data_IF_025899436821
#
_entry.id   IF_025899436821
#
_cell.length_a   1.000
_cell.length_b   1.000
_cell.length_c   1.000
_cell.angle_alpha   90.00
_cell.angle_beta   90.00
_cell.angle_gamma   90.00
#
_symmetry.space_group_name_H-M   'P 1'
#
loop_
_entity.id
_entity.type
_entity.pdbx_description
1 polymer ?
#
# COMPACT_ATOMS: atom_id res chain seq x y z
N UNK A 1 6.95 -17.34 -11.28
CA UNK A 1 5.94 -16.72 -11.20
C UNK A 1 5.08 -16.53 -9.78
N UNK A 2 5.04 -17.24 -9.33
CA UNK A 2 3.94 -17.61 -7.92
C UNK A 2 3.96 -16.51 -7.51
N UNK A 3 5.20 -15.67 -6.94
CA UNK A 3 5.47 -14.75 -5.80
C UNK A 3 5.23 -13.68 -6.30
N UNK A 4 5.39 -13.05 -7.15
CA UNK A 4 5.40 -11.76 -7.85
C UNK A 4 3.75 -11.94 -8.16
N UNK A 5 2.60 -12.51 -8.10
CA UNK A 5 1.45 -12.66 -8.58
C UNK A 5 0.46 -12.81 -7.07
N UNK A 6 1.44 -13.54 -5.80
CA UNK A 6 1.02 -13.33 -4.66
C UNK A 6 1.38 -12.30 -3.93
N UNK A 7 2.52 -11.47 -4.45
CA UNK A 7 2.37 -9.72 -4.14
C UNK A 7 1.37 -8.68 -4.54
N UNK A 8 1.33 -9.32 -5.85
CA UNK A 8 0.44 -8.49 -6.44
C UNK A 8 -1.32 -8.53 -5.90
N UNK A 9 -1.18 -9.54 -5.52
CA UNK A 9 -2.80 -9.88 -5.04
C UNK A 9 -2.66 -9.19 -3.31
N UNK A 10 -1.47 -9.41 -2.68
CA UNK A 10 -1.71 -8.72 -1.27
C UNK A 10 -1.60 -7.32 -1.33
N UNK A 11 -0.92 -6.70 -2.37
CA UNK A 11 -0.61 -5.42 -2.73
C UNK A 11 -2.13 -4.60 -3.02
N UNK A 12 -3.26 -5.39 -3.81
CA UNK A 12 -4.29 -4.78 -4.07
C UNK A 12 -5.29 -4.60 -2.98
N UNK A 13 -5.11 -5.82 -1.81
CA UNK A 13 -5.43 -6.40 -1.09
C UNK A 13 -5.47 -5.22 0.33
N UNK A 14 -4.23 -5.03 0.22
CA UNK A 14 -4.00 -4.55 1.29
C UNK A 14 -4.54 -3.08 0.89
N UNK A 15 -4.39 -2.63 -0.46
CA UNK A 15 -4.56 -0.79 -1.24
C UNK A 15 -6.69 -1.16 -0.54
N UNK A 16 -7.01 -2.16 -0.86
CA UNK A 16 -9.25 -1.92 -0.58
C UNK A 16 -9.09 -1.96 0.90
N UNK A 17 -8.30 -2.36 1.83
CA UNK A 17 -8.10 -2.55 3.73
C UNK A 17 -7.84 -0.93 3.63
N UNK A 18 -7.19 -0.78 2.98
CA UNK A 18 -6.60 1.31 3.30
C UNK A 18 -7.76 1.99 2.66
N UNK A 19 -8.56 1.41 1.78
CA UNK A 19 -9.76 2.36 1.30
C UNK A 19 -10.95 2.28 2.52
N UNK A 20 -11.47 1.00 2.56
CA UNK A 20 -12.19 0.85 3.97
C UNK A 20 -11.50 1.50 5.09
N UNK A 21 -10.84 1.66 5.35
CA UNK A 21 -10.11 2.19 6.52
C UNK A 21 -10.60 3.89 6.59
N UNK A 22 -10.81 4.78 5.26
CA UNK A 22 -11.02 5.71 5.24
C UNK A 22 -12.47 5.85 5.11
N UNK A 23 -13.17 5.28 4.45
CA UNK A 23 -14.60 5.39 4.62
C UNK A 23 -14.85 5.39 5.90
N UNK A 24 -14.46 4.66 7.00
CA UNK A 24 -14.42 4.10 8.18
C UNK A 24 -14.21 5.49 9.20
N UNK A 25 -13.56 6.22 8.87
CA UNK A 25 -12.48 7.33 9.13
C UNK A 25 -13.46 8.43 8.99
N UNK A 26 -14.19 8.79 7.96
CA UNK A 26 -15.34 9.94 7.33
C UNK A 26 -16.13 9.64 8.26
N UNK A 27 -16.67 8.56 8.54
CA UNK A 27 -17.78 8.03 9.66
C UNK A 27 -17.77 8.72 10.90
N UNK A 28 -16.54 8.52 11.33
CA UNK A 28 -15.99 9.05 13.06
C UNK A 28 -16.02 10.36 12.48
N UNK A 29 -15.36 11.34 11.80
CA UNK A 29 -15.07 12.41 11.66
C UNK A 29 -16.56 12.81 11.65
N UNK A 30 -17.71 12.47 10.75
CA UNK A 30 -19.70 13.07 11.14
C UNK A 30 -19.53 12.95 12.46
N UNK A 31 -19.31 11.59 13.49
CA UNK A 31 -19.65 11.32 14.55
C UNK A 31 -19.03 12.56 15.29
N UNK A 32 -17.54 12.52 15.33
CA UNK A 32 -17.20 13.57 16.03
C UNK A 32 -17.93 15.48 15.68
N UNK A 33 -18.03 15.42 14.66
CA UNK A 33 -18.67 16.78 14.54
C UNK A 33 -19.98 17.04 14.95
N UNK A 34 -20.82 16.19 14.57
CA UNK A 34 -22.31 16.01 15.17
C UNK A 34 -22.60 16.04 16.85
N UNK A 35 -21.06 15.40 17.39
CA UNK A 35 -21.11 15.46 18.82
C UNK A 35 -20.57 16.66 19.34
N UNK A 36 -19.61 17.44 18.45
CA UNK A 36 -19.19 18.91 19.16
C UNK A 36 -20.32 19.73 18.77
N UNK A 37 -21.17 20.07 17.81
CA UNK A 37 -22.52 20.37 17.60
C UNK A 37 -23.27 20.25 19.20
N UNK A 38 -23.37 19.30 19.86
CA UNK A 38 -24.24 18.64 20.90
C UNK A 38 -23.68 19.10 21.81
N UNK A 39 -22.62 19.06 21.72
CA UNK A 39 -21.86 19.94 22.88
C UNK A 39 -22.06 21.30 22.99
N UNK A 40 -21.70 21.99 22.49
CA UNK A 40 -22.43 23.49 21.77
C UNK A 40 -23.06 23.82 22.70
N UNK A 41 -24.49 22.78 21.89
CA UNK A 41 -26.08 23.11 22.29
C UNK A 41 -26.34 23.14 23.81
N UNK A 42 -25.42 21.45 24.59
CA UNK A 42 -25.53 21.50 25.85
C UNK A 42 -24.86 22.61 26.70
N UNK A 43 -23.55 23.23 26.16
CA UNK A 43 -22.97 24.18 26.81
C UNK A 43 -23.83 25.47 26.63
N UNK A 44 -24.65 26.10 25.69
CA UNK A 44 -25.55 27.11 25.51
C UNK A 44 -26.83 27.31 26.49
N UNK A 45 -27.48 25.75 26.93
CA UNK A 45 -28.23 25.29 27.80
C UNK A 45 -28.43 25.38 29.12
N UNK A 46 -27.06 25.13 29.33
CA UNK A 46 -26.18 25.33 30.49
C UNK A 46 -26.05 26.71 31.03
N UNK A 47 -25.88 27.23 30.37
CA UNK A 47 -25.68 28.81 30.83
C UNK A 47 -27.00 29.39 30.56
N UNK A 48 -27.93 29.30 29.93
CA UNK A 48 -29.38 29.14 30.40
C UNK A 48 -30.37 29.31 31.79
N UNK A 49 -30.08 28.41 32.20
CA UNK A 49 -30.14 28.21 33.45
C UNK A 49 -29.42 28.43 34.70
N UNK A 50 -28.74 29.39 34.26
CA UNK A 50 -27.44 29.61 35.55
C UNK A 50 -26.76 28.99 36.25
N UNK A 51 -26.78 29.54 37.44
CA UNK A 51 -26.10 28.89 38.58
C UNK A 51 -26.14 27.08 38.37
N UNK A 52 -27.80 26.72 38.06
CA UNK A 52 -27.64 25.31 38.29
C UNK A 52 -27.39 24.48 36.84
N UNK A 53 -26.94 24.94 35.97
CA UNK A 53 -26.51 24.43 34.97
C UNK A 53 -24.68 24.51 34.88
N UNK A 54 -23.83 24.92 36.02
CA UNK A 54 -22.71 25.22 35.86
C UNK A 54 -21.61 23.71 35.70
N UNK A 55 -22.22 22.91 36.48
CA UNK A 55 -21.81 21.86 36.60
C UNK A 55 -22.15 20.81 35.12
N UNK A 56 -23.11 21.03 34.08
CA UNK A 56 -23.16 20.70 33.04
C UNK A 56 -22.80 21.60 32.18
N UNK A 57 -21.90 22.52 32.00
CA UNK A 57 -21.30 23.77 31.42
C UNK A 57 -20.03 23.31 31.32
N UNK A 58 -19.31 22.20 32.45
CA UNK A 58 -18.37 22.26 32.61
C UNK A 58 -18.02 20.24 31.59
N UNK A 59 -18.94 19.60 31.79
CA UNK A 59 -19.31 18.10 31.07
C UNK A 59 -19.55 18.84 29.80
N UNK A 60 -20.20 19.63 29.12
CA UNK A 60 -20.55 20.29 28.08
C UNK A 60 -18.95 20.71 27.31
N UNK A 61 -18.54 20.79 27.67
CA UNK A 61 -16.81 21.75 27.26
C UNK A 61 -15.80 20.36 26.99
N UNK A 62 -15.75 19.87 28.11
CA UNK A 62 -14.95 18.34 27.86
C UNK A 62 -15.52 17.37 26.68
N UNK A 63 -16.85 17.54 26.55
CA UNK A 63 -17.31 16.51 25.42
C UNK A 63 -16.62 17.33 24.32
N UNK A 64 -16.92 18.95 23.91
CA UNK A 64 -16.52 19.43 22.87
C UNK A 64 -15.23 19.08 22.63
N UNK A 65 -14.34 19.16 23.63
CA UNK A 65 -12.50 18.72 23.57
C UNK A 65 -12.82 17.64 23.06
N UNK A 66 -13.13 16.52 23.77
CA UNK A 66 -13.07 14.91 23.13
C UNK A 66 -13.91 14.61 21.97
N UNK A 67 -14.59 15.40 21.47
CA UNK A 67 -15.01 15.53 19.91
C UNK A 67 -13.34 16.02 18.87
N UNK A 68 -13.07 17.20 19.16
CA UNK A 68 -12.21 17.98 18.26
C UNK A 68 -10.91 17.06 18.42
N UNK A 69 -10.49 16.89 19.78
CA UNK A 69 -9.59 15.48 19.42
C UNK A 69 -9.80 14.12 18.76
N UNK A 70 -11.15 14.01 18.71
CA UNK A 70 -11.05 12.57 18.13
C UNK A 70 -11.42 13.44 16.37
N UNK A 71 -11.48 14.33 16.16
CA UNK A 71 -11.48 14.90 14.45
C UNK A 71 -9.87 15.42 14.30
N UNK A 72 -9.02 15.59 15.20
CA UNK A 72 -7.58 15.36 14.99
C UNK A 72 -6.93 14.34 14.80
N UNK A 73 -7.33 13.29 15.74
CA UNK A 73 -6.76 12.07 15.60
C UNK A 73 -7.59 11.07 14.06
N UNK A 74 -8.78 11.09 14.07
CA UNK A 74 -9.36 10.92 12.39
C UNK A 74 -8.04 11.40 11.65
N UNK A 75 -7.92 12.56 11.21
CA UNK A 75 -7.34 13.39 10.45
C UNK A 75 -5.80 12.24 9.86
N UNK A 76 -5.02 12.39 11.11
CA UNK A 76 -3.79 11.59 11.38
C UNK A 76 -3.74 10.12 10.72
N UNK A 77 -5.07 9.38 11.52
CA UNK A 77 -4.95 8.01 10.91
C UNK A 77 -5.51 8.27 9.22
N UNK A 78 -6.05 9.45 9.11
CA UNK A 78 -6.46 9.11 7.18
C UNK A 78 -5.37 9.51 6.57
N UNK A 79 -4.30 9.98 6.94
CA UNK A 79 -2.81 10.55 6.37
C UNK A 79 -2.10 9.85 6.48
N UNK A 80 -2.03 8.51 7.43
CA UNK A 80 -1.58 7.31 7.53
C UNK A 80 -2.11 6.58 6.73
N UNK A 81 -2.72 6.00 6.47
CA UNK A 81 -3.20 5.19 5.31
C UNK A 81 -3.47 5.73 4.20
N UNK A 82 -3.37 7.14 3.79
CA UNK A 82 -3.06 7.38 2.14
C UNK A 82 -1.36 7.40 2.04
N UNK A 83 -0.53 7.46 2.97
CA UNK A 83 0.72 7.16 2.89
C UNK A 83 1.04 5.70 2.72
N UNK A 84 -0.03 4.62 3.33
CA UNK A 84 0.25 3.40 3.20
C UNK A 84 -0.46 3.02 1.41
N UNK A 85 -1.40 3.61 1.11
CA UNK A 85 -2.21 3.31 -0.06
C UNK A 85 -1.06 3.59 -1.47
N UNK A 86 -0.61 4.64 -1.10
CA UNK A 86 0.96 5.39 -1.74
C UNK A 86 1.90 4.32 -1.77
N UNK A 87 2.70 4.16 -0.94
CA UNK A 87 3.36 2.67 -0.84
C UNK A 87 2.95 1.17 -1.43
N UNK A 88 1.62 1.00 -1.45
CA UNK A 88 1.20 0.02 -1.77
C UNK A 88 1.17 0.46 -3.55
N UNK A 89 0.83 1.37 -4.03
CA UNK A 89 0.80 1.49 -5.84
C UNK A 89 2.45 1.04 -5.67
N UNK A 90 3.28 1.92 -5.30
CA UNK A 90 5.14 1.77 -5.09
C UNK A 90 5.12 0.91 -5.56
N UNK A 91 5.06 -0.27 -4.64
CA UNK A 91 5.36 -1.58 -4.26
C UNK A 91 4.62 -2.44 -6.10
N UNK A 92 3.91 -2.48 -6.49
CA UNK A 92 2.50 -2.42 -7.47
C UNK A 92 3.21 -2.76 -8.41
N UNK A 93 4.01 -1.50 -8.90
CA UNK A 93 4.70 -0.45 -9.81
C UNK A 93 6.27 -1.62 -10.19
N UNK A 94 6.78 -1.46 -8.90
CA UNK A 94 7.57 -2.95 -9.08
C UNK A 94 7.85 -4.17 -8.97
N UNK A 95 6.53 -4.52 -8.52
CA UNK A 95 6.17 -5.52 -9.00
C UNK A 95 6.18 -6.06 -10.56
N UNK A 96 5.57 -5.40 -11.48
CA UNK A 96 5.33 -4.84 -13.20
C UNK A 96 6.77 -5.27 -13.22
N UNK A 97 7.85 -4.02 -12.96
CA UNK A 97 8.95 -3.91 -13.62
C UNK A 97 9.56 -5.36 -13.31
N UNK A 98 9.26 -6.05 -11.91
CA UNK A 98 10.57 -7.30 -11.75
C UNK A 98 9.92 -8.25 -12.66
N UNK A 99 8.78 -8.15 -13.04
CA UNK A 99 7.72 -8.91 -13.82
C UNK A 99 8.39 -8.81 -15.37
N UNK A 100 8.90 -7.80 -15.77
CA UNK A 100 8.95 -7.64 -17.42
C UNK A 100 10.67 -7.71 -17.24
N UNK A 101 11.67 -7.78 -16.01
CA UNK A 101 12.99 -8.04 -15.90
C UNK A 101 12.97 -9.59 -15.95
N UNK A 102 12.17 -10.44 -15.42
CA UNK A 102 12.17 -11.76 -15.39
C UNK A 102 11.73 -12.52 -16.45
N UNK A 103 11.05 -11.48 -17.48
CA UNK A 103 10.34 -12.17 -19.12
C UNK A 103 11.72 -12.08 -19.73
N UNK A 104 12.45 -10.77 -19.62
CA UNK A 104 13.69 -10.33 -20.52
C UNK A 104 14.69 -11.64 -20.26
N UNK A 105 15.14 -12.03 -18.95
CA UNK A 105 16.05 -12.74 -17.90
C UNK A 105 16.14 -14.24 -19.19
N UNK A 106 14.53 -14.58 -19.16
CA UNK A 106 14.24 -15.90 -19.78
C UNK A 106 14.61 -15.99 -20.87
N UNK A 107 14.58 -15.03 -21.79
CA UNK A 107 14.64 -14.50 -23.21
C UNK A 107 16.13 -14.91 -23.52
N UNK A 108 16.94 -13.56 -22.69
CA UNK A 108 18.47 -13.88 -23.06
C UNK A 108 19.28 -15.21 -22.49
N UNK A 109 18.71 -15.76 -21.34
CA UNK A 109 19.13 -17.32 -21.19
C UNK A 109 18.64 -18.38 -22.07
N UNK A 110 17.84 -18.32 -22.64
CA UNK A 110 17.23 -18.83 -24.40
C UNK A 110 18.63 -19.02 -25.54
N UNK A 111 18.88 -17.67 -26.04
CA UNK A 111 19.54 -17.25 -26.78
C UNK A 111 21.07 -17.89 -26.02
N UNK A 112 21.29 -17.45 -24.53
CA UNK A 112 22.89 -18.59 -24.01
C UNK A 112 22.49 -19.67 -24.52
N UNK A 113 21.56 -20.21 -24.74
CA UNK A 113 21.92 -21.99 -25.20
C UNK A 113 22.00 -22.26 -26.29
N UNK A 114 20.70 -21.54 -27.44
CA UNK A 114 21.30 -21.48 -28.44
C UNK A 114 23.33 -21.10 -28.80
N UNK A 115 23.43 -20.22 -28.09
CA UNK A 115 25.07 -19.97 -28.50
C UNK A 115 25.93 -21.07 -28.11
N UNK A 116 25.03 -21.64 -26.95
CA UNK A 116 25.95 -22.75 -26.03
C UNK A 116 26.03 -24.10 -27.11
N UNK A 117 25.07 -24.40 -27.42
CA UNK A 117 24.80 -25.34 -28.80
C UNK A 117 25.93 -25.25 -29.94
N UNK A 118 25.54 -23.87 -30.64
CA UNK A 118 26.22 -23.53 -31.63
C UNK A 118 28.05 -23.68 -31.10
N UNK A 119 28.37 -23.62 -30.30
CA UNK A 119 29.74 -23.79 -29.59
C UNK A 119 30.91 -24.88 -29.16
N UNK A 120 29.20 -25.66 -28.83
CA UNK A 120 29.41 -27.62 -28.66
C UNK A 120 29.63 -27.91 -30.53
N UNK A 121 28.72 -27.41 -31.47
CA UNK A 121 28.60 -28.26 -32.83
C UNK A 121 30.11 -27.59 -33.34
N UNK A 122 30.47 -26.48 -33.14
CA UNK A 122 32.11 -26.15 -33.39
C UNK A 122 33.20 -26.71 -32.95
N UNK A 123 33.34 -27.31 -31.78
CA UNK A 123 34.00 -27.96 -31.01
C UNK A 123 34.32 -29.41 -31.53
N UNK A 124 33.18 -29.91 -32.02
CA UNK A 124 32.94 -31.33 -32.73
C UNK A 124 33.81 -31.03 -34.03
N UNK A 125 33.56 -30.12 -34.65
CA UNK A 125 34.37 -29.80 -36.08
C UNK A 125 35.50 -29.73 -35.72
N UNK A 126 35.91 -28.99 -34.96
CA UNK A 126 37.26 -28.39 -34.96
C UNK A 126 38.34 -29.47 -34.39
N UNK A 127 37.17 -30.92 -33.62
CA UNK A 127 38.73 -31.86 -33.34
C UNK A 127 38.27 -33.08 -34.64
N UNK A 128 37.30 -33.02 -35.21
CA UNK A 128 37.08 -33.83 -36.82
C UNK A 128 38.13 -33.21 -37.45
N UNK A 129 38.50 -31.77 -37.54
CA UNK A 129 39.61 -31.54 -38.51
C UNK A 129 40.78 -31.45 -37.96
N UNK A 130 40.81 -31.43 -36.62
CA UNK A 130 42.35 -31.85 -35.59
C UNK A 130 42.65 -33.31 -36.45
N UNK A 131 41.42 -34.37 -35.87
CA UNK A 131 41.84 -35.76 -36.39
C UNK A 131 42.56 -36.05 -38.02
N UNK A 132 41.58 -35.25 -38.89
CA UNK A 132 41.88 -35.12 -40.18
C UNK A 132 43.24 -35.36 -40.34
N UNK A 133 43.70 -33.59 -39.97
CA UNK A 133 45.53 -33.46 -40.21
C UNK A 133 45.99 -34.58 -39.76
N UNK A 134 46.12 -34.89 -38.88
CA UNK A 134 46.99 -36.36 -38.29
C UNK A 134 47.15 -37.18 -39.31
N UNK A 135 46.10 -37.29 -39.56
CA UNK A 135 46.20 -39.03 -40.74
C UNK A 135 46.39 -38.44 -42.25
N UNK A 136 46.91 -37.13 -42.57
CA UNK A 136 47.44 -36.77 -43.56
C UNK A 136 49.16 -36.78 -43.64
#
# INVERSE_FOLDING_TARGET
ADSAEALATVSQTATAEAEKTQEILGIIEGIAQTTKIIGLNAAIEAARVGRAGQGFSVVAAEIRRLAEDSGQSTQKIAEITHNVKDYMKNIHAGINQSKLVAQSQVAATEEVLTTLEVLADISVRLRQLSDSLLQM
#
